data_IF_969629853500
#
_entry.id   IF_969629853500
#
_cell.length_a   1.000
_cell.length_b   1.000
_cell.length_c   1.000
_cell.angle_alpha   90.00
_cell.angle_beta   90.00
_cell.angle_gamma   90.00
#
_symmetry.space_group_name_H-M   'P 1'
#
loop_
_entity.id
_entity.type
_entity.pdbx_description
1 polymer ?
#
# COMPACT_ATOMS: atom_id res chain seq x y z
N UNK A 1 16.51 -3.46 -0.16
CA UNK A 1 16.17 -3.15 -1.56
C UNK A 1 14.62 -1.99 -1.27
N UNK A 2 14.46 -1.23 -2.10
CA UNK A 2 13.43 -0.42 -2.22
C UNK A 2 12.05 -1.33 -2.88
N UNK A 3 10.42 -0.73 -2.40
CA UNK A 3 9.33 -1.56 -2.60
C UNK A 3 8.70 -1.03 -4.15
N UNK A 4 9.22 0.27 -4.83
CA UNK A 4 8.79 0.76 -6.09
C UNK A 4 9.72 -0.66 -7.18
N UNK A 5 10.57 -0.91 -7.15
CA UNK A 5 11.64 -1.87 -7.44
C UNK A 5 10.98 -3.27 -7.93
N UNK A 6 9.92 -3.71 -6.65
CA UNK A 6 9.09 -4.63 -6.84
C UNK A 6 7.99 -4.63 -8.27
N UNK A 7 8.11 -3.35 -8.73
CA UNK A 7 6.45 -3.17 -9.22
C UNK A 7 6.73 -3.89 -10.79
N UNK A 8 5.74 -4.48 -11.42
CA UNK A 8 5.86 -4.93 -12.22
C UNK A 8 7.13 -6.58 -12.25
N UNK A 9 7.46 -7.10 -11.31
CA UNK A 9 7.89 -8.30 -11.20
C UNK A 9 6.67 -9.30 -10.85
N UNK A 10 6.82 -10.23 -11.33
CA UNK A 10 5.42 -11.64 -10.94
C UNK A 10 5.72 -12.24 -9.94
N UNK A 11 4.61 -13.09 -9.05
CA UNK A 11 5.10 -13.37 -7.77
C UNK A 11 6.45 -14.35 -7.85
N UNK A 12 6.24 -15.42 -8.31
CA UNK A 12 7.52 -16.19 -8.32
C UNK A 12 9.08 -15.45 -8.63
N UNK A 13 9.38 -14.42 -9.40
CA UNK A 13 10.60 -13.95 -8.83
C UNK A 13 11.19 -13.46 -7.76
N UNK A 14 12.61 -14.26 -8.11
CA UNK A 14 13.65 -14.20 -6.65
C UNK A 14 13.28 -12.81 -6.09
N UNK A 15 13.59 -11.78 -6.92
CA UNK A 15 13.85 -10.55 -5.98
C UNK A 15 12.61 -9.96 -5.21
N UNK A 16 11.16 -10.62 -5.31
CA UNK A 16 10.44 -10.25 -4.45
C UNK A 16 10.07 -11.22 -3.47
N UNK A 17 11.10 -12.41 -3.30
CA UNK A 17 11.32 -13.43 -2.23
C UNK A 17 12.58 -12.94 -1.36
N UNK A 18 13.52 -12.07 -1.86
CA UNK A 18 14.53 -11.69 -1.17
C UNK A 18 13.93 -10.79 -0.26
N UNK A 19 13.15 -9.51 -1.14
CA UNK A 19 12.40 -8.45 0.08
C UNK A 19 11.91 -9.23 0.59
N UNK A 20 10.65 -10.09 1.28
CA UNK A 20 10.16 -10.46 2.10
C UNK A 20 10.56 -11.11 2.70
N UNK A 21 11.71 -11.86 2.70
CA UNK A 21 12.67 -12.35 3.61
C UNK A 21 13.46 -10.78 4.05
N UNK A 22 13.56 -10.02 3.67
CA UNK A 22 14.30 -9.00 4.63
C UNK A 22 13.36 -8.34 5.04
N UNK A 23 11.74 -8.56 5.28
CA UNK A 23 10.89 -8.00 6.36
C UNK A 23 10.60 -8.83 7.48
N UNK A 24 11.50 -10.26 7.43
CA UNK A 24 11.05 -11.43 8.49
C UNK A 24 12.19 -11.27 9.52
N UNK A 25 12.31 -11.47 10.23
CA UNK A 25 13.75 -11.55 11.59
C UNK A 25 13.99 -12.95 11.25
N UNK A 26 13.11 -14.05 10.50
CA UNK A 26 12.99 -15.56 10.74
C UNK A 26 12.76 -16.17 9.28
N UNK A 27 12.05 -17.07 8.85
CA UNK A 27 11.39 -18.00 7.46
C UNK A 27 10.40 -16.96 7.62
N UNK A 28 10.46 -16.63 5.94
CA UNK A 28 9.52 -15.52 5.31
C UNK A 28 8.08 -16.32 5.18
N UNK A 29 7.05 -15.66 6.30
CA UNK A 29 5.19 -16.47 6.19
C UNK A 29 5.08 -16.75 4.74
N UNK A 30 4.22 -17.65 4.69
CA UNK A 30 3.06 -17.99 3.54
C UNK A 30 1.90 -16.56 3.35
N UNK A 31 1.69 -16.21 2.51
CA UNK A 31 0.54 -15.30 1.90
C UNK A 31 -0.38 -15.99 1.69
N UNK A 32 -1.64 -14.77 2.63
CA UNK A 32 -3.00 -15.26 2.77
C UNK A 32 -3.55 -14.57 1.71
N UNK A 33 -3.93 -15.56 0.51
CA UNK A 33 -3.86 -15.19 -1.08
C UNK A 33 -5.46 -14.94 -0.98
N UNK A 34 -5.70 -14.21 -1.67
CA UNK A 34 -7.29 -13.59 -1.96
C UNK A 34 -7.49 -13.43 -3.32
N UNK A 35 -7.57 -14.25 -4.65
CA UNK A 35 -7.72 -13.98 -5.90
C UNK A 35 -9.34 -13.24 -5.87
N UNK A 36 -9.25 -12.99 -7.22
CA UNK A 36 -10.53 -12.52 -7.70
C UNK A 36 -10.04 -12.11 -9.42
N UNK A 37 -11.17 -11.99 -10.04
CA UNK A 37 -10.80 -11.89 -11.18
C UNK A 37 -9.99 -11.04 -12.23
N UNK A 38 -9.86 -9.89 -11.27
CA UNK A 38 -9.03 -8.25 -12.16
C UNK A 38 -7.66 -8.73 -11.46
N UNK A 39 -7.46 -9.33 -9.71
CA UNK A 39 -6.17 -8.35 -8.58
C UNK A 39 -6.59 -9.91 -8.21
N UNK A 40 -5.43 -10.41 -7.38
CA UNK A 40 -5.13 -11.17 -6.94
C UNK A 40 -4.10 -10.54 -5.49
N UNK A 41 -4.32 -11.16 -4.21
CA UNK A 41 -3.68 -10.23 -3.10
C UNK A 41 -3.17 -11.11 -2.47
N UNK A 42 -1.70 -11.04 -2.56
CA UNK A 42 -0.59 -11.53 -1.48
C UNK A 42 -1.10 -11.17 -0.42
N UNK A 43 -1.65 -11.20 0.99
CA UNK A 43 -1.21 -10.53 2.34
C UNK A 43 -0.61 -11.36 2.91
N UNK A 44 0.72 -10.47 3.69
CA UNK A 44 1.24 -10.82 4.85
C UNK A 44 1.00 -9.70 5.80
N UNK A 45 0.24 -10.15 6.54
CA UNK A 45 -0.69 -9.52 7.83
C UNK A 45 0.69 -9.34 9.24
N UNK A 46 1.44 -10.29 9.49
CA UNK A 46 2.48 -10.60 10.16
C UNK A 46 3.65 -8.98 9.79
N UNK A 47 3.77 -8.81 8.36
CA UNK A 47 4.60 -7.90 8.14
C UNK A 47 4.28 -6.45 7.52
N UNK A 48 3.23 -6.74 7.66
CA UNK A 48 2.80 -5.19 7.30
C UNK A 48 2.44 -4.79 6.12
N UNK A 49 2.25 -5.82 5.35
CA UNK A 49 2.77 -5.72 4.06
C UNK A 49 1.67 -6.96 3.11
N UNK A 50 0.66 -6.09 1.58
CA UNK A 50 0.26 -7.07 0.82
C UNK A 50 0.72 -6.49 -0.44
N UNK A 51 0.84 -7.68 -1.13
CA UNK A 51 0.74 -6.99 -2.75
C UNK A 51 -0.11 -7.30 -3.73
N UNK A 52 -0.27 -6.76 -4.88
CA UNK A 52 -1.75 -6.42 -5.37
C UNK A 52 -0.97 -7.07 -7.03
N UNK A 53 -1.20 -8.24 -7.48
CA UNK A 53 -1.29 -8.77 -8.51
C UNK A 53 -2.31 -8.49 -9.72
N UNK A 54 -1.93 -7.99 -10.85
CA UNK A 54 -2.59 -8.04 -12.30
C UNK A 54 -2.74 -9.40 -13.03
N UNK A 55 -3.48 -9.73 -13.68
CA UNK A 55 -3.70 -10.94 -14.71
C UNK A 55 -3.22 -10.69 -16.05
N UNK A 56 -2.53 -10.86 -16.50
CA UNK A 56 -1.99 -10.40 -18.12
C UNK A 56 -2.31 -11.65 -18.97
N UNK A 57 -1.89 -11.63 -20.30
CA UNK A 57 -2.08 -12.32 -21.19
C UNK A 57 -3.56 -13.21 -21.16
N UNK A 58 -4.05 -12.70 -20.99
CA UNK A 58 -5.83 -12.79 -20.64
C UNK A 58 -5.54 -14.14 -19.96
N UNK A 59 -5.10 -14.13 -19.10
CA UNK A 59 -5.56 -15.09 -17.48
C UNK A 59 -6.66 -14.39 -16.82
N UNK A 60 -7.39 -15.33 -16.74
CA UNK A 60 -8.72 -14.75 -15.92
C UNK A 60 -8.64 -16.09 -14.93
N UNK A 61 -8.31 -15.44 -13.22
CA UNK A 61 -8.18 -15.91 -12.38
C UNK A 61 -9.39 -16.40 -11.69
N UNK A 62 -10.33 -16.87 -11.02
CA UNK A 62 -11.30 -17.02 -10.40
C UNK A 62 -11.18 -17.11 -8.98
N UNK A 63 -12.60 -16.59 -8.50
CA UNK A 63 -12.24 -16.11 -6.85
C UNK A 63 -11.92 -17.57 -6.16
N UNK A 64 -11.37 -17.64 -4.90
CA UNK A 64 -10.91 -18.67 -4.09
C UNK A 64 -9.72 -19.54 -4.54
N UNK A 65 -9.24 -19.03 -5.42
CA UNK A 65 -7.86 -19.72 -5.94
C UNK A 65 -7.04 -19.84 -4.63
N UNK A 66 -6.12 -21.18 -4.46
CA UNK A 66 -4.81 -21.32 -4.30
C UNK A 66 -3.52 -20.82 -4.58
N UNK A 67 -2.53 -20.59 -3.60
CA UNK A 67 -1.05 -20.62 -4.46
C UNK A 67 -0.50 -21.40 -5.31
N UNK A 68 -0.96 -22.39 -5.56
CA UNK A 68 -0.73 -23.60 -6.18
C UNK A 68 -1.65 -23.83 -7.32
N UNK A 69 -2.41 -22.57 -7.39
CA UNK A 69 -3.35 -23.02 -9.20
C UNK A 69 -2.83 -21.59 -9.57
N UNK A 70 -1.94 -20.73 -9.00
CA UNK A 70 -1.73 -19.35 -9.64
C UNK A 70 -1.12 -19.50 -10.76
N UNK A 71 -1.20 -18.75 -12.21
CA UNK A 71 -0.15 -18.69 -12.85
C UNK A 71 0.71 -17.85 -12.85
N UNK A 72 2.34 -17.62 -12.12
CA UNK A 72 2.65 -16.44 -11.55
C UNK A 72 2.91 -16.08 -12.79
N UNK A 73 3.33 -16.81 -13.76
CA UNK A 73 3.91 -16.15 -15.37
C UNK A 73 2.90 -14.77 -15.96
N UNK A 74 1.86 -15.64 -15.99
CA UNK A 74 0.43 -14.31 -16.31
C UNK A 74 0.29 -13.53 -15.19
N UNK A 75 0.86 -13.44 -14.12
CA UNK A 75 0.70 -11.86 -13.01
C UNK A 75 1.70 -11.19 -12.67
N UNK A 76 1.60 -9.92 -12.65
CA UNK A 76 2.34 -8.90 -12.84
C UNK A 76 2.07 -7.98 -11.20
N UNK A 77 3.37 -7.68 -10.51
CA UNK A 77 3.03 -6.63 -9.25
C UNK A 77 2.52 -5.19 -9.88
N UNK A 78 1.57 -5.16 -9.57
CA UNK A 78 0.30 -3.53 -10.23
C UNK A 78 0.22 -2.88 -8.64
N UNK A 79 0.50 -2.99 -7.73
CA UNK A 79 0.90 -2.42 -6.48
C UNK A 79 0.98 -3.03 -4.95
N UNK A 80 1.84 -2.46 -3.89
CA UNK A 80 1.75 -2.98 -2.87
C UNK A 80 1.46 -1.86 -1.52
N UNK A 81 0.85 -2.34 -0.65
CA UNK A 81 0.20 -1.41 0.20
C UNK A 81 1.03 -1.80 1.65
N UNK A 82 1.62 -1.08 2.54
CA UNK A 82 2.55 -0.78 3.47
C UNK A 82 1.63 -0.72 4.33
N UNK A 83 1.04 -1.23 5.71
CA UNK A 83 0.80 -0.62 6.91
C UNK A 83 0.70 -0.21 7.89
N UNK A 84 0.93 0.81 8.22
CA UNK A 84 1.09 1.45 9.52
C UNK A 84 -0.24 1.10 10.85
N UNK A 85 0.42 0.77 11.79
CA UNK A 85 -0.54 0.70 12.83
C UNK A 85 -0.74 1.78 14.07
N UNK A 86 -1.92 2.20 13.56
CA UNK A 86 -2.48 3.49 14.12
C UNK A 86 -4.26 3.15 15.21
N UNK A 87 -4.20 2.01 16.15
CA UNK A 87 -4.93 1.55 16.98
C UNK A 87 -5.18 0.20 17.23
N UNK A 88 -5.79 -0.48 18.10
CA UNK A 88 -6.21 -1.18 19.13
C UNK A 88 -6.95 -2.20 17.71
N UNK A 89 -6.91 -3.53 17.32
CA UNK A 89 -7.28 -4.31 16.49
C UNK A 89 -7.20 -4.22 15.28
N UNK A 90 -5.45 -4.10 14.76
CA UNK A 90 -5.28 -3.79 13.25
C UNK A 90 -5.40 -5.60 12.73
N UNK A 91 -5.68 -5.41 11.73
CA UNK A 91 -5.60 -6.86 10.72
C UNK A 91 -4.35 -7.29 10.58
N UNK A 92 -3.53 -5.81 10.18
CA UNK A 92 -1.90 -6.30 9.78
C UNK A 92 -1.08 -5.33 10.91
N UNK A 93 -0.12 -6.49 11.20
CA UNK A 93 1.22 -5.88 12.13
C UNK A 93 1.71 -4.49 11.56
N UNK A 94 2.42 -3.70 12.11
CA UNK A 94 3.09 -2.20 11.68
C UNK A 94 4.13 -2.80 10.65
N UNK A 95 4.53 -2.14 9.28
CA UNK A 95 5.55 -2.65 8.53
C UNK A 95 7.03 -2.22 9.59
N UNK A 96 7.86 -3.05 9.33
CA UNK A 96 9.28 -3.53 10.00
C UNK A 96 10.34 -2.83 10.05
N UNK A 97 10.51 -2.20 8.80
CA UNK A 97 11.47 -1.38 8.73
C UNK A 97 10.84 0.16 7.70
N UNK A 98 10.50 1.03 8.68
CA UNK A 98 10.50 2.23 8.92
C UNK A 98 11.68 3.15 9.19
N UNK A 99 12.12 4.45 8.58
CA UNK A 99 10.99 4.85 7.63
C UNK A 99 10.75 4.21 6.02
N UNK A 100 10.26 4.54 5.39
CA UNK A 100 10.11 4.11 4.20
C UNK A 100 10.79 4.84 3.14
N UNK A 101 11.84 4.29 2.20
CA UNK A 101 12.21 5.54 1.51
C UNK A 101 11.39 4.78 -0.15
N UNK A 102 10.62 6.24 -0.99
CA UNK A 102 10.29 5.69 -2.36
C UNK A 102 11.20 6.49 -3.04
N UNK A 103 11.17 6.04 -4.19
CA UNK A 103 11.98 6.99 -5.19
C UNK A 103 10.97 7.55 -6.11
N UNK A 104 10.66 8.81 -6.58
CA UNK A 104 9.84 9.49 -7.53
C UNK A 104 10.18 9.88 -9.00
N UNK A 105 9.63 9.09 -9.76
CA UNK A 105 10.39 8.99 -11.11
C UNK A 105 9.46 10.58 -11.83
N UNK A 106 10.77 11.46 -11.71
CA UNK A 106 10.96 12.85 -12.02
C UNK A 106 10.28 13.99 -11.18
N UNK A 107 9.80 13.89 -10.19
CA UNK A 107 10.10 14.78 -8.74
C UNK A 107 11.24 15.44 -8.43
N UNK A 108 10.84 16.67 -7.19
CA UNK A 108 11.46 16.86 -6.77
C UNK A 108 11.01 17.36 -5.41
N UNK A 109 11.09 16.68 -4.44
CA UNK A 109 12.56 15.88 -3.67
C UNK A 109 12.51 14.46 -5.38
N UNK A 110 13.48 13.76 -5.83
CA UNK A 110 13.40 12.40 -6.22
C UNK A 110 13.10 11.39 -5.20
N UNK A 111 13.53 11.88 -3.79
CA UNK A 111 12.94 10.36 -2.49
C UNK A 111 12.13 11.22 -1.96
N UNK A 112 11.62 10.53 -1.44
CA UNK A 112 10.52 10.62 -0.28
C UNK A 112 11.18 9.70 1.23
N UNK A 113 11.35 10.26 2.43
CA UNK A 113 10.85 9.29 3.44
C UNK A 113 10.01 9.87 4.01
N UNK A 114 9.17 7.97 4.46
CA UNK A 114 7.96 8.37 4.83
C UNK A 114 8.59 7.54 6.47
N UNK A 115 8.46 8.51 7.71
CA UNK A 115 8.40 8.04 8.89
C UNK A 115 7.24 7.61 9.38
N UNK A 116 7.26 6.58 10.43
CA UNK A 116 6.04 6.36 11.40
C UNK A 116 4.85 7.30 11.77
N UNK A 117 5.44 8.90 11.74
CA UNK A 117 4.59 9.71 12.40
C UNK A 117 4.15 10.40 11.11
N UNK A 118 4.84 10.37 9.77
CA UNK A 118 4.31 11.02 8.50
C UNK A 118 2.92 11.71 8.72
N UNK A 119 2.35 12.76 8.53
CA UNK A 119 1.53 13.24 8.50
C UNK A 119 0.66 14.25 7.27
N UNK A 120 -0.37 14.23 6.86
CA UNK A 120 -1.17 14.93 5.51
C UNK A 120 -0.33 15.84 5.33
N UNK A 121 0.25 16.94 5.91
CA UNK A 121 0.61 18.17 5.59
C UNK A 121 2.05 18.07 4.94
N UNK A 122 2.39 16.90 5.38
CA UNK A 122 3.86 16.51 5.14
C UNK A 122 3.70 15.73 3.51
N UNK A 123 3.22 15.42 3.44
CA UNK A 123 2.75 14.74 1.78
C UNK A 123 2.86 15.91 0.91
N UNK A 124 1.42 16.65 1.45
CA UNK A 124 1.18 17.32 0.52
C UNK A 124 2.05 18.84 0.48
N UNK A 125 3.49 19.00 1.23
CA UNK A 125 4.17 19.93 1.19
C UNK A 125 5.55 19.27 0.06
N UNK A 126 5.64 17.43 0.06
CA UNK A 126 6.58 16.91 -0.63
C UNK A 126 6.01 17.05 -1.86
N UNK A 127 4.76 16.37 -2.48
CA UNK A 127 4.12 16.27 -3.75
C UNK A 127 3.43 16.94 -4.43
N UNK A 128 2.47 18.18 -3.60
CA UNK A 128 1.78 18.93 -4.04
C UNK A 128 0.08 18.56 -3.69
N UNK A 129 -0.32 18.92 -4.22
CA UNK A 129 -1.86 18.87 -4.09
C UNK A 129 -2.05 17.47 -4.61
N UNK A 130 -3.07 16.40 -4.35
CA UNK A 130 -3.35 14.91 -5.18
C UNK A 130 -4.29 15.28 -5.78
N UNK A 131 -4.13 14.57 -6.97
CA UNK A 131 -5.35 14.07 -8.17
C UNK A 131 -6.22 14.04 -7.87
N UNK A 132 -6.32 12.54 -7.07
CA UNK A 132 -7.90 12.30 -6.34
C UNK A 132 -7.60 12.24 -5.04
N UNK A 133 -8.69 12.43 -4.40
CA UNK A 133 -8.88 12.48 -3.11
C UNK A 133 -10.29 12.15 -2.58
N UNK A 134 -10.89 11.31 -1.28
CA UNK A 134 -11.98 10.68 -1.10
C UNK A 134 -12.30 10.30 0.75
N UNK A 135 -13.63 9.65 0.65
CA UNK A 135 -13.62 9.61 2.02
C UNK A 135 -13.93 10.63 3.28
N UNK A 136 -13.79 10.43 4.21
CA UNK A 136 -14.34 11.35 5.53
C UNK A 136 -15.60 11.90 5.69
N UNK A 137 -16.29 11.53 4.92
CA UNK A 137 -18.41 11.39 4.99
C UNK A 137 -18.57 10.42 5.19
N UNK A 138 -19.72 10.98 6.93
CA UNK A 138 -20.34 10.27 7.10
C UNK A 138 -20.39 9.96 8.86
N UNK A 139 -21.07 9.72 9.57
CA UNK A 139 -20.84 9.59 11.02
C UNK A 139 -19.98 8.59 12.01
N UNK A 140 -19.25 9.44 12.78
CA UNK A 140 -17.72 9.22 13.06
C UNK A 140 -18.07 7.47 13.73
N UNK A 141 -19.16 7.16 13.84
CA UNK A 141 -19.04 5.38 13.85
C UNK A 141 -19.07 4.56 12.79
N UNK A 142 -19.14 5.54 11.65
CA UNK A 142 -19.14 4.93 10.48
C UNK A 142 -18.59 5.62 9.16
N UNK A 143 -17.90 6.73 8.74
CA UNK A 143 -17.18 7.39 8.29
C UNK A 143 -15.93 6.60 7.45
N UNK A 144 -15.57 6.54 6.50
CA UNK A 144 -14.56 5.85 5.87
C UNK A 144 -13.43 7.02 6.19
N UNK A 145 -12.20 6.58 6.25
CA UNK A 145 -11.13 7.83 6.57
C UNK A 145 -10.85 7.87 5.09
N UNK A 146 -10.18 9.32 5.33
CA UNK A 146 -10.10 10.36 4.13
C UNK A 146 -8.89 9.50 3.39
N UNK A 147 -8.60 9.25 2.39
CA UNK A 147 -7.40 8.98 1.24
C UNK A 147 -7.35 10.20 0.10
N UNK A 148 -6.05 9.93 -0.39
CA UNK A 148 -5.34 11.02 -1.29
C UNK A 148 -4.45 10.02 -2.43
N UNK A 149 -4.06 10.59 -3.46
CA UNK A 149 -3.79 9.69 -4.56
C UNK A 149 -3.22 10.89 -4.92
N UNK A 150 -1.61 10.89 -5.75
CA UNK A 150 -0.55 11.58 -6.44
C UNK A 150 -0.44 10.37 -7.77
N UNK A 151 -1.35 10.01 -9.22
CA UNK A 151 -1.20 9.12 -9.77
C UNK A 151 0.13 9.53 -9.91
N UNK A 152 0.62 10.53 -11.06
CA UNK A 152 2.29 10.54 -11.17
C UNK A 152 3.03 10.49 -11.12
N UNK A 153 2.94 9.69 -9.53
CA UNK A 153 4.05 9.53 -8.63
C UNK A 153 3.64 7.93 -8.18
N UNK A 154 2.46 7.32 -8.15
CA UNK A 154 2.51 6.20 -7.99
C UNK A 154 2.14 5.96 -6.72
N UNK A 155 1.47 7.03 -5.40
CA UNK A 155 1.03 7.00 -4.41
C UNK A 155 -0.30 7.47 -4.32
N UNK A 156 -0.57 6.37 -3.21
CA UNK A 156 -2.01 6.70 -2.63
C UNK A 156 -1.74 6.53 -0.98
N UNK A 157 -2.18 7.47 -0.18
CA UNK A 157 -2.13 7.12 1.15
C UNK A 157 -3.76 7.40 1.68
N UNK A 158 -3.86 6.39 3.20
CA UNK A 158 -5.10 6.30 3.45
C UNK A 158 -4.36 7.01 5.05
N UNK A 159 -5.12 7.85 5.67
CA UNK A 159 -4.64 9.00 6.94
C UNK A 159 -5.49 7.75 8.10
N UNK A 160 -4.81 7.81 9.16
CA UNK A 160 -6.10 7.02 10.27
C UNK A 160 -5.93 8.14 11.83
N UNK A 161 -6.39 7.95 12.79
CA UNK A 161 -6.70 8.20 13.79
C UNK A 161 -8.48 8.68 13.32
N UNK A 162 -8.29 9.53 14.70
CA UNK A 162 -9.94 10.50 14.64
C UNK A 162 -9.68 11.65 14.15
N UNK A 163 -8.48 12.00 13.23
CA UNK A 163 -8.55 13.24 12.31
C UNK A 163 -8.60 13.08 10.94
N UNK A 164 -8.59 11.66 11.00
CA UNK A 164 -9.30 11.20 9.11
C UNK A 164 -10.49 10.84 9.08
N UNK A 165 -11.17 11.04 10.31
CA UNK A 165 -12.59 10.98 9.74
C UNK A 165 -13.72 11.20 10.60
N UNK A 166 -15.15 11.17 10.16
CA UNK A 166 -16.15 12.37 10.25
C UNK A 166 -15.60 13.54 10.31
N UNK A 167 -17.10 14.68 11.46
CA UNK A 167 -17.23 16.25 10.47
C UNK A 167 -16.03 16.75 10.62
N UNK A 168 -15.32 17.24 9.45
CA UNK A 168 -14.71 18.19 9.49
C UNK A 168 -13.44 17.34 9.00
N UNK A 169 -13.25 16.20 8.66
CA UNK A 169 -11.96 15.18 8.45
C UNK A 169 -10.89 15.94 7.63
N UNK A 170 -11.22 16.69 6.38
CA UNK A 170 -10.97 17.40 5.43
C UNK A 170 -10.12 18.35 5.79
N UNK A 171 -10.56 19.14 6.87
CA UNK A 171 -9.86 20.50 7.60
C UNK A 171 -8.78 19.62 8.26
N UNK A 172 -9.32 18.81 9.46
CA UNK A 172 -7.89 18.33 9.98
C UNK A 172 -6.95 16.94 9.41
N UNK A 173 -7.17 16.77 8.57
CA UNK A 173 -6.62 15.77 7.89
C UNK A 173 -4.74 16.09 7.31
N UNK A 174 -4.64 17.47 7.26
CA UNK A 174 -3.66 17.90 7.25
C UNK A 174 -2.50 17.06 8.64
N UNK A 175 -3.02 17.07 9.90
CA UNK A 175 -2.06 16.64 10.73
C UNK A 175 -2.51 14.62 11.31
N UNK A 176 -3.31 13.92 10.29
CA UNK A 176 -3.33 12.87 10.16
C UNK A 176 -2.28 12.45 9.67
N UNK A 177 -1.89 11.14 10.79
CA UNK A 177 -0.71 10.33 10.39
C UNK A 177 -1.31 9.29 9.25
N UNK A 178 -0.45 8.58 8.07
CA UNK A 178 -0.76 7.42 7.11
C UNK A 178 -0.90 6.51 8.16
N UNK A 179 -1.86 5.82 7.51
CA UNK A 179 -2.54 4.46 7.99
C UNK A 179 -1.92 3.57 7.02
N UNK A 180 -2.02 3.44 5.97
CA UNK A 180 -2.28 3.02 4.22
C UNK A 180 -1.06 3.82 4.05
N UNK A 181 0.02 3.53 3.28
CA UNK A 181 0.38 3.48 1.85
C UNK A 181 0.42 2.52 0.74
N UNK A 182 -0.44 3.19 -0.14
CA UNK A 182 -0.10 1.88 -1.29
C UNK A 182 1.10 2.87 -2.64
N UNK A 183 1.79 1.95 -2.91
CA UNK A 183 2.95 2.12 -4.42
C UNK A 183 2.21 1.54 -5.20
N UNK A 184 2.62 2.18 -6.37
CA UNK A 184 2.03 1.31 -7.65
C UNK A 184 2.63 2.14 -8.83
N UNK A 185 2.91 1.22 -10.14
CA UNK A 185 2.97 2.14 -11.27
C UNK A 185 2.58 3.55 -11.41
N UNK A 186 3.52 4.31 -11.97
CA UNK A 186 2.55 6.17 -12.25
C UNK A 186 1.93 5.77 -13.17
N UNK A 187 0.77 6.57 -13.31
CA UNK A 187 0.02 6.69 -14.42
C UNK A 187 -0.26 8.39 -15.34
#
# INVERSE_FOLDING_TARGET
MYMDRLLGKPPSAHVLAEYISTLSAAIAPAPDIKSYPDVIYFNYPTLGVSFQFSPRNGYKPVTGLRREQLKDDDLQLEAADIYNVLGVNASFAPYPCLPIELHLAGATPATLTIAKDTTGKEFVAWLGEPSRKGGGTGPSSGSIHIWCEWSQQGIMVEFGGSDARGPQAWERGGNAVWRVVTVFSPK
#
